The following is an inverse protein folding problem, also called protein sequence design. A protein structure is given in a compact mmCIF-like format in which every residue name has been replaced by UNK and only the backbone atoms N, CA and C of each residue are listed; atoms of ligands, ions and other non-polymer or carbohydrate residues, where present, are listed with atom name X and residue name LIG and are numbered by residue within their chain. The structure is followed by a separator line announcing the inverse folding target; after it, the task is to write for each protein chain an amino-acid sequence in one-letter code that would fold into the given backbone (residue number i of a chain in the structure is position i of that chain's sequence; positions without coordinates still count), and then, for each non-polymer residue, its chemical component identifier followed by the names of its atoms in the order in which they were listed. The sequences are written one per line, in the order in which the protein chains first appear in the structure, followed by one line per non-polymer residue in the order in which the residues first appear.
data_IF_105077894608
#
_entry.id   IF_105077894608
#
_cell.length_a   1.000
_cell.length_b   1.000
_cell.length_c   1.000
_cell.angle_alpha   90.00
_cell.angle_beta   90.00
_cell.angle_gamma   90.00
#
_symmetry.space_group_name_H-M   'P 1'
#
loop_
_entity.id
_entity.type
_entity.pdbx_description
1 polymer ?
#
# COMPACT_ATOMS: atom_id res chain seq x y z
N UNK A 1 -0.25 -11.45 -18.75
CA UNK A 1 -1.99 -11.01 -19.00
C UNK A 1 -2.15 -9.95 -19.39
N UNK A 2 -2.91 -9.67 -20.07
CA UNK A 2 -2.97 -8.88 -20.82
C UNK A 2 -4.53 -7.98 -20.30
N UNK A 3 -4.23 -6.30 -19.86
CA UNK A 3 -5.60 -5.74 -18.72
C UNK A 3 -6.92 -5.74 -19.87
N UNK A 4 -6.61 -5.43 -21.02
CA UNK A 4 -7.48 -5.43 -21.81
C UNK A 4 -8.79 -6.64 -21.93
N UNK A 5 -7.79 -7.61 -21.96
CA UNK A 5 -8.61 -9.07 -22.69
C UNK A 5 -9.30 -9.34 -21.30
N UNK A 6 -9.09 -9.06 -19.81
CA UNK A 6 -9.52 -9.44 -18.63
C UNK A 6 -10.58 -8.23 -18.34
N UNK A 7 -10.14 -6.64 -19.23
CA UNK A 7 -11.73 -6.35 -18.96
C UNK A 7 -12.53 -6.54 -19.70
N UNK A 8 -12.57 -7.31 -20.74
CA UNK A 8 -13.34 -7.34 -22.07
C UNK A 8 -14.17 -8.78 -21.68
N UNK A 9 -13.65 -9.55 -20.80
CA UNK A 9 -14.19 -11.06 -19.68
C UNK A 9 -14.96 -10.32 -18.52
N UNK A 10 -15.19 -9.11 -17.82
CA UNK A 10 -15.67 -8.66 -17.02
C UNK A 10 -15.37 -8.35 -15.76
N UNK A 11 -15.86 -7.49 -14.92
CA UNK A 11 -14.96 -6.81 -13.81
C UNK A 11 -15.17 -8.17 -12.94
N UNK A 12 -15.78 -9.13 -12.37
CA UNK A 12 -15.92 -9.81 -11.63
C UNK A 12 -15.17 -11.16 -11.55
N UNK A 13 -14.34 -11.38 -12.99
CA UNK A 13 -12.98 -12.23 -13.54
C UNK A 13 -12.10 -11.39 -12.49
N UNK A 14 -12.02 -9.86 -12.61
CA UNK A 14 -10.47 -9.50 -12.36
C UNK A 14 -10.39 -9.42 -10.52
N UNK A 15 -11.50 -10.00 -10.07
CA UNK A 15 -12.15 -9.26 -8.82
C UNK A 15 -11.27 -10.95 -8.36
N UNK A 16 -12.25 -12.30 -8.86
CA UNK A 16 -11.58 -13.77 -8.68
C UNK A 16 -10.23 -13.70 -9.00
N UNK A 17 -9.91 -12.89 -9.94
CA UNK A 17 -8.11 -13.42 -10.20
C UNK A 17 -7.12 -12.62 -9.05
N UNK A 18 -7.92 -11.77 -8.62
CA UNK A 18 -6.91 -10.89 -7.42
C UNK A 18 -6.68 -11.62 -6.09
N UNK A 19 -7.92 -12.01 -5.89
CA UNK A 19 -7.88 -13.01 -4.69
C UNK A 19 -7.71 -14.71 -5.24
N UNK A 20 -7.26 -14.91 -5.89
CA UNK A 20 -6.52 -16.09 -6.50
C UNK A 20 -5.05 -15.93 -6.53
N UNK A 21 -4.62 -14.95 -6.79
CA UNK A 21 -3.12 -14.44 -6.55
C UNK A 21 -2.92 -14.30 -5.29
N UNK A 22 -3.65 -13.31 -4.66
CA UNK A 22 -3.45 -13.07 -3.12
C UNK A 22 -3.44 -14.86 -2.27
N UNK A 23 -4.40 -15.42 -2.59
CA UNK A 23 -4.31 -17.01 -1.76
C UNK A 23 -3.35 -17.97 -2.33
N UNK A 24 -3.06 -17.45 -3.59
CA UNK A 24 -2.05 -19.04 -4.28
C UNK A 24 -0.20 -18.16 -3.67
N UNK A 25 -0.21 -16.57 -3.84
CA UNK A 25 1.36 -16.36 -3.98
C UNK A 25 1.35 -15.74 -2.72
N UNK A 26 0.84 -15.53 -1.57
CA UNK A 26 0.68 -14.80 -0.43
C UNK A 26 2.22 -15.51 0.24
N UNK A 27 2.36 -16.55 0.67
CA UNK A 27 3.48 -17.45 0.77
C UNK A 27 4.59 -17.53 -0.19
N UNK A 28 4.48 -16.98 -1.05
CA UNK A 28 5.71 -17.54 -2.33
C UNK A 28 7.23 -16.85 -2.00
N UNK A 29 8.09 -17.31 -2.11
CA UNK A 29 9.19 -16.87 -1.59
C UNK A 29 9.39 -15.39 -2.99
N UNK A 30 8.92 -15.77 -4.52
CA UNK A 30 8.71 -13.88 -4.69
C UNK A 30 8.04 -13.05 -4.29
N UNK A 31 6.96 -13.32 -3.52
CA UNK A 31 6.04 -12.92 -2.28
C UNK A 31 4.77 -12.40 -3.70
N UNK A 32 3.64 -11.70 -3.23
CA UNK A 32 3.01 -11.63 -3.45
C UNK A 32 3.00 -10.55 -5.37
N UNK A 33 2.06 -9.93 -6.14
CA UNK A 33 2.04 -8.93 -6.66
C UNK A 33 2.14 -7.44 -6.02
N UNK A 34 1.73 -7.52 -4.98
CA UNK A 34 1.73 -5.91 -4.43
C UNK A 34 3.04 -6.37 -3.46
N UNK A 35 3.56 -6.95 -2.64
CA UNK A 35 5.22 -6.95 -2.36
C UNK A 35 6.27 -6.74 -3.70
N UNK A 36 5.97 -7.48 -4.51
CA UNK A 36 6.91 -7.14 -5.69
C UNK A 36 6.66 -5.68 -6.16
N UNK A 37 5.57 -4.94 -6.70
CA UNK A 37 5.61 -3.86 -6.89
C UNK A 37 6.30 -2.70 -5.96
N UNK A 38 6.04 -2.74 -4.35
CA UNK A 38 6.56 -2.17 -3.61
C UNK A 38 7.92 -2.03 -3.56
N UNK A 39 8.25 -3.57 -3.79
CA UNK A 39 10.02 -3.68 -3.63
C UNK A 39 10.48 -2.94 -5.02
N UNK A 40 9.99 -3.02 -5.83
CA UNK A 40 10.38 -2.34 -6.88
C UNK A 40 10.34 -1.25 -7.15
N UNK A 41 9.26 -0.27 -6.34
CA UNK A 41 9.30 1.15 -5.89
C UNK A 41 10.42 1.46 -5.28
N UNK A 42 10.42 0.69 -3.90
CA UNK A 42 11.49 1.22 -3.27
C UNK A 42 12.99 0.79 -3.53
N UNK A 43 13.45 -0.18 -4.07
CA UNK A 43 14.87 -0.03 -4.57
C UNK A 43 15.06 0.86 -6.05
N UNK A 44 13.95 0.94 -6.74
CA UNK A 44 13.97 2.15 -7.63
C UNK A 44 14.26 3.67 -7.55
N UNK A 45 13.95 3.89 -6.47
CA UNK A 45 13.71 5.72 -5.96
C UNK A 45 14.91 5.43 -5.04
N UNK A 46 15.47 4.46 -4.49
CA UNK A 46 16.73 4.29 -3.14
C UNK A 46 15.72 4.67 -1.68
N UNK A 47 14.43 4.32 -1.68
CA UNK A 47 13.81 5.26 -0.48
C UNK A 47 14.24 4.78 0.75
N UNK A 48 14.54 5.77 1.49
CA UNK A 48 15.34 5.33 2.80
C UNK A 48 14.22 5.17 4.17
N UNK A 49 14.52 3.68 4.31
CA UNK A 49 12.90 3.49 4.93
C UNK A 49 13.92 4.00 6.53
N UNK A 50 14.56 4.27 7.24
CA UNK A 50 15.03 5.23 8.30
C UNK A 50 14.32 5.37 9.15
N UNK A 51 13.93 6.69 8.42
CA UNK A 51 12.87 7.72 9.16
C UNK A 51 11.88 7.45 8.63
N UNK A 52 10.91 6.21 8.33
CA UNK A 52 9.52 5.67 8.01
C UNK A 52 8.48 6.19 9.54
N UNK A 53 8.03 7.10 9.43
CA UNK A 53 7.05 7.61 10.27
C UNK A 53 5.57 6.82 9.63
N UNK A 54 4.84 7.11 8.72
CA UNK A 54 3.64 6.29 8.11
C UNK A 54 3.66 5.66 6.92
N UNK A 55 3.37 4.48 7.19
CA UNK A 55 2.99 3.93 6.20
C UNK A 55 1.38 3.41 5.57
N UNK A 56 1.27 3.82 4.41
CA UNK A 56 -0.24 3.84 4.31
C UNK A 56 -0.59 3.41 2.79
N UNK A 57 -1.76 2.41 2.72
CA UNK A 57 -2.17 1.09 1.67
C UNK A 57 -3.53 1.08 2.20
N UNK A 58 -3.87 0.78 1.01
CA UNK A 58 -5.84 0.89 0.64
C UNK A 58 -5.63 -0.96 1.16
N UNK A 59 -6.18 -1.19 2.61
CA UNK A 59 -6.51 -2.45 2.97
C UNK A 59 -8.09 -2.31 3.00
N UNK A 60 -8.45 -3.44 2.21
CA UNK A 60 -10.25 -3.80 2.42
C UNK A 60 -10.45 -4.44 3.84
N UNK A 61 -9.98 -5.34 4.25
CA UNK A 61 -10.06 -5.39 5.78
C UNK A 61 -9.15 -5.59 6.47
N UNK A 62 -9.34 -5.96 7.96
CA UNK A 62 -8.05 -6.16 8.80
C UNK A 62 -7.50 -7.63 8.62
N UNK A 63 -8.09 -8.60 8.36
CA UNK A 63 -7.23 -9.70 8.13
C UNK A 63 -6.11 -9.23 6.34
N UNK A 64 -6.64 -8.58 5.39
CA UNK A 64 -5.76 -8.62 4.44
C UNK A 64 -4.79 -7.67 4.57
N UNK A 65 -5.19 -6.87 5.79
CA UNK A 65 -4.20 -5.81 6.28
C UNK A 65 -2.62 -6.28 7.23
N UNK A 66 -3.81 -7.59 7.96
CA UNK A 66 -2.19 -8.69 8.80
C UNK A 66 -1.39 -8.89 7.86
N UNK A 67 -1.85 -9.66 6.66
CA UNK A 67 -0.95 -9.99 6.05
C UNK A 67 -0.01 -9.31 5.23
N UNK A 68 -0.42 -8.59 4.17
CA UNK A 68 0.07 -7.60 3.54
C UNK A 68 1.36 -6.41 4.55
N UNK A 69 1.24 -6.52 5.43
CA UNK A 69 2.41 -6.23 6.33
C UNK A 69 3.04 -6.97 7.58
N UNK A 70 3.06 -8.56 7.23
CA UNK A 70 3.37 -9.54 7.55
C UNK A 70 4.61 -9.37 6.27
N UNK A 71 4.04 -9.42 4.86
CA UNK A 71 5.05 -9.06 3.91
C UNK A 71 6.24 -8.05 3.82
N UNK A 72 5.48 -7.11 4.47
CA UNK A 72 5.85 -5.94 4.07
C UNK A 72 7.16 -5.43 5.59
N UNK A 73 6.95 -6.22 5.98
CA UNK A 73 8.26 -6.69 7.26
C UNK A 73 9.45 -7.24 6.83
N UNK A 74 9.28 -7.79 6.12
CA UNK A 74 10.39 -8.51 5.18
C UNK A 74 11.07 -7.26 4.28
N UNK A 75 10.27 -6.34 3.91
CA UNK A 75 10.57 -4.98 3.24
C UNK A 75 11.51 -4.06 4.13
N UNK A 76 11.26 -4.32 5.32
CA UNK A 76 12.25 -3.42 6.31
C UNK A 76 11.20 -2.32 6.93
N UNK A 77 9.64 -2.35 6.80
CA UNK A 77 8.74 -1.54 6.99
C UNK A 77 8.03 -2.14 8.28
N UNK A 78 8.29 -1.34 9.29
CA UNK A 78 8.18 -1.43 10.51
C UNK A 78 6.37 -1.55 10.43
N UNK A 79 6.07 -2.74 11.49
CA UNK A 79 4.63 -2.97 11.85
C UNK A 79 4.08 -1.97 11.87
N UNK A 80 3.69 -1.04 13.23
CA UNK A 80 3.87 0.19 13.89
C UNK A 80 3.65 1.09 12.92
N UNK A 81 4.68 1.32 11.72
CA UNK A 81 4.28 2.61 10.94
C UNK A 81 2.90 2.68 10.26
N UNK A 82 2.38 1.22 10.14
CA UNK A 82 1.03 1.63 9.08
C UNK A 82 -0.17 2.36 9.91
N UNK A 83 -0.45 3.29 9.40
CA UNK A 83 -1.64 4.87 9.05
C UNK A 83 -3.02 4.08 8.41
N UNK A 84 -3.78 3.95 9.37
CA UNK A 84 -5.33 3.72 8.74
C UNK A 84 -6.02 4.60 8.85
N UNK A 85 -7.11 5.13 8.19
CA UNK A 85 -9.09 5.44 8.95
C UNK A 85 -9.59 4.68 8.58
N UNK A 86 -9.40 3.39 8.51
CA UNK A 86 -10.62 2.55 8.15
C UNK A 86 -11.50 2.08 9.41
N UNK A 87 -11.33 1.85 10.53
CA UNK A 87 -11.87 2.47 11.45
C UNK A 87 -13.02 3.25 11.76
N UNK A 88 -12.59 4.43 11.32
CA UNK A 88 -13.13 5.74 11.29
C UNK A 88 -14.04 6.03 10.31
N UNK A 89 -13.41 5.55 8.77
CA UNK A 89 -14.57 5.92 7.51
C UNK A 89 -15.07 5.06 6.91
N UNK A 90 -14.85 3.67 7.37
CA UNK A 90 -14.97 2.76 6.41
C UNK A 90 -13.87 2.56 4.86
N UNK A 91 -14.00 1.26 3.99
CA UNK A 91 -13.10 1.47 2.98
C UNK A 91 -13.72 2.07 1.97
N UNK A 92 -13.14 2.88 1.08
CA UNK A 92 -13.32 3.58 0.21
C UNK A 92 -12.39 3.39 -1.18
N UNK A 93 -11.33 2.70 -1.26
CA UNK A 93 -10.76 2.02 -2.45
C UNK A 93 -9.62 2.95 -1.91
N UNK A 94 -8.69 3.22 -3.16
CA UNK A 94 -7.62 4.05 -3.50
C UNK A 94 -7.41 5.65 -2.57
N UNK A 95 -8.81 6.43 -3.22
CA UNK A 95 -8.90 7.59 -2.23
C UNK A 95 -8.49 7.44 -0.59
N UNK A 96 -8.39 6.16 -0.19
CA UNK A 96 -8.44 6.26 1.05
C UNK A 96 -6.81 6.96 1.64
N UNK A 97 -6.02 6.58 0.93
CA UNK A 97 -4.58 6.95 1.03
C UNK A 97 -4.24 8.41 1.22
N UNK A 98 -5.48 9.34 0.51
CA UNK A 98 -5.23 10.94 0.50
C UNK A 98 -6.44 11.23 1.56
N UNK A 99 -6.85 10.62 1.84
CA UNK A 99 -7.93 10.65 3.62
C UNK A 99 -7.01 10.73 3.89
N UNK A 100 -5.95 9.89 4.70
CA UNK A 100 -5.29 9.26 5.55
C UNK A 100 -3.86 10.16 5.39
N UNK A 101 -3.53 10.77 3.92
CA UNK A 101 -2.83 11.83 4.18
C UNK A 101 -3.19 13.50 5.18
N UNK A 102 -4.67 13.95 4.57
CA UNK A 102 -4.65 14.88 4.92
C UNK A 102 -4.81 15.03 6.77
N UNK A 103 -5.61 13.59 6.83
CA UNK A 103 -5.44 13.01 8.84
C UNK A 103 -4.05 13.00 9.27
N UNK A 104 -3.01 12.56 8.83
CA UNK A 104 -1.61 12.84 8.94
C UNK A 104 -1.34 14.10 9.23
N UNK A 105 -1.00 14.97 7.96
CA UNK A 105 -0.52 16.37 8.20
C UNK A 105 -1.40 17.25 9.19
N UNK A 106 -2.68 17.10 9.75
CA UNK A 106 -3.63 17.85 10.55
C UNK A 106 -3.37 17.18 11.64
N UNK A 107 -3.60 16.27 12.18
CA UNK A 107 -3.82 15.49 13.42
C UNK A 107 -2.65 14.93 13.86
N UNK A 108 -1.49 14.47 13.31
CA UNK A 108 -0.08 13.79 13.66
C UNK A 108 0.87 14.95 13.72
N UNK A 109 1.44 14.50 15.41
CA UNK A 109 2.91 15.43 15.25
C UNK A 109 4.12 14.63 14.05
N UNK A 110 4.14 15.41 12.97
CA UNK A 110 5.51 15.35 11.95
C UNK A 110 6.53 15.99 13.00
N UNK A 111 7.92 15.07 12.41
CA UNK A 111 9.08 16.07 13.19
C UNK A 111 10.07 15.74 11.62
N UNK A 112 11.17 16.75 11.99
CA UNK A 112 12.21 16.86 10.20
C UNK A 112 12.49 15.65 9.77
N UNK A 113 11.99 15.46 8.57
CA UNK A 113 12.51 14.30 7.51
C UNK A 113 11.69 13.08 8.23
N UNK A 114 11.04 13.12 8.51
CA UNK A 114 10.09 12.50 8.78
C UNK A 114 9.29 11.82 7.27
N UNK A 115 9.22 10.57 6.81
CA UNK A 115 9.15 10.10 5.67
C UNK A 115 7.61 9.61 5.97
N UNK A 116 7.21 10.04 4.45
CA UNK A 116 5.51 8.96 4.74
C UNK A 116 5.40 8.29 3.45
N UNK A 117 5.42 7.30 3.56
CA UNK A 117 4.98 6.28 2.15
C UNK A 117 3.97 6.00 1.95
N UNK A 118 3.49 5.41 0.79
CA UNK A 118 1.71 4.98 0.53
C UNK A 118 2.30 4.33 -0.94
N UNK A 119 1.53 2.66 -1.30
CA UNK A 119 1.28 2.23 -2.21
C UNK A 119 0.18 1.51 -2.28
N UNK A 120 -0.41 1.84 -2.88
CA UNK A 120 -2.00 1.31 -3.41
C UNK A 120 -2.04 0.02 -4.27
N UNK A 121 -2.58 -0.95 -4.72
CA UNK A 121 -3.19 -1.52 -5.67
C UNK A 121 -4.29 -1.20 -5.83
N UNK A 122 -4.85 -0.84 -7.66
CA UNK A 122 -6.24 -0.93 -7.57
C UNK A 122 -6.67 -2.48 -7.90
N UNK A 123 -7.53 -3.48 -7.63
CA UNK A 123 -7.89 -5.08 -7.58
C UNK A 123 -8.22 -4.78 -9.50
N UNK A 124 -9.39 -3.73 -9.66
CA UNK A 124 -10.03 -4.12 -11.17
C UNK A 124 -9.38 -3.90 -12.20
N UNK A 125 -7.85 -3.56 -12.27
CA UNK A 125 -7.21 -3.18 -13.46
C UNK A 125 -5.58 -3.53 -13.28
N UNK A 126 -5.32 -4.31 -11.71
CA UNK A 126 -3.86 -4.68 -11.76
C UNK A 126 -2.93 -3.56 -11.55
N UNK A 127 -3.66 -2.53 -11.53
CA UNK A 127 -2.67 -1.24 -11.43
C UNK A 127 -1.77 -0.78 -10.16
N UNK A 128 -0.94 -0.04 -9.89
CA UNK A 128 -0.20 0.01 -8.69
C UNK A 128 0.39 1.31 -8.32
N UNK A 129 0.48 1.99 -7.87
CA UNK A 129 0.84 3.30 -7.56
C UNK A 129 1.10 3.50 -6.25
N UNK A 130 1.97 5.06 -6.07
CA UNK A 130 2.74 5.04 -4.71
C UNK A 130 3.20 6.28 -4.82
N UNK A 131 3.31 7.13 -3.51
CA UNK A 131 4.59 8.02 -3.34
C UNK A 131 5.18 8.06 -2.10
N UNK A 132 6.28 8.73 -2.45
CA UNK A 132 7.23 8.90 -1.12
C UNK A 132 7.41 10.39 -0.41
N UNK A 133 6.50 10.85 0.42
CA UNK A 133 7.08 12.51 0.81
C UNK A 133 7.68 12.48 2.45
N UNK A 134 9.00 13.69 2.52
CA UNK A 134 9.42 13.66 3.11
C UNK A 134 8.88 14.87 3.79
N UNK A 135 8.31 14.92 5.04
CA UNK A 135 8.15 16.06 5.98
C UNK A 135 9.74 17.01 5.98
N UNK A 136 9.84 18.25 6.12
CA UNK A 136 10.62 18.76 6.72
C UNK A 136 10.03 20.27 7.64
N UNK A 137 10.79 20.40 8.60
CA UNK A 137 9.97 21.88 9.51
C UNK A 137 10.61 22.88 8.67
N UNK A 138 9.69 23.94 8.62
CA UNK A 138 9.99 24.86 8.18
C UNK A 138 10.92 26.23 9.14
N UNK A 139 12.02 26.49 8.67
CA UNK A 139 12.68 27.40 9.88
C UNK A 139 12.18 28.78 9.66
#
# INVERSE_FOLDING_TARGET
MNPREEYDRGYHHLTQMFQEELRTHFHDPDGTVFYKGLKRMIDTYRIDLRNLRFFQVNLPSKHIADLVMEECASLGIPLDTLYTSMSKMGYCGPPMVFICLDAILREEKLHDKDLILSFVSEVSKFMQAGYAMRYYEQV
#
